data_IF_567982388585
#
_entry.id   IF_567982388585
#
_cell.length_a   1.000
_cell.length_b   1.000
_cell.length_c   1.000
_cell.angle_alpha   90.00
_cell.angle_beta   90.00
_cell.angle_gamma   90.00
#
_symmetry.space_group_name_H-M   'P 1'
#
loop_
_entity.id
_entity.type
_entity.pdbx_description
1 polymer ?
#
# COMPACT_ATOMS: atom_id res chain seq x y z
N UNK A 1 24.35 0.95 14.11
CA UNK A 1 23.28 1.79 13.42
C UNK A 1 22.52 2.66 14.62
N UNK A 2 23.34 4.11 14.89
CA UNK A 2 22.27 4.25 16.06
C UNK A 2 20.68 5.42 14.70
N UNK A 3 20.04 4.70 14.84
CA UNK A 3 18.90 5.08 14.46
C UNK A 3 17.76 5.59 15.33
N UNK A 4 17.54 7.18 15.44
CA UNK A 4 16.74 7.43 16.49
C UNK A 4 15.11 6.18 16.21
N UNK A 5 14.54 6.39 16.98
CA UNK A 5 12.91 5.81 17.37
C UNK A 5 12.34 6.30 18.15
N UNK A 6 11.20 6.35 17.48
CA UNK A 6 10.12 6.90 18.23
C UNK A 6 8.64 6.66 17.98
N UNK A 7 7.75 7.08 18.85
CA UNK A 7 6.52 6.54 19.11
C UNK A 7 5.54 7.10 18.75
N UNK A 8 4.48 6.93 17.47
CA UNK A 8 3.31 7.92 17.02
C UNK A 8 2.14 6.85 16.69
N UNK A 9 1.13 8.38 17.18
CA UNK A 9 -0.14 7.39 16.89
C UNK A 9 -0.79 7.22 15.53
N UNK A 10 -1.61 6.68 15.50
CA UNK A 10 -2.17 5.89 14.37
C UNK A 10 -3.40 7.11 13.74
N UNK A 11 -3.42 7.83 13.02
CA UNK A 11 -5.44 8.77 13.21
C UNK A 11 -5.91 8.14 13.04
N UNK A 12 -6.36 7.11 12.08
CA UNK A 12 -7.00 5.96 11.33
C UNK A 12 -7.73 4.98 12.96
N UNK A 13 -6.80 3.96 13.58
CA UNK A 13 -7.34 3.07 14.71
C UNK A 13 -6.95 3.92 15.86
N UNK A 14 -6.18 5.14 16.01
CA UNK A 14 -5.49 4.93 18.02
C UNK A 14 -4.43 4.34 18.54
N UNK A 15 -4.27 3.04 17.56
CA UNK A 15 -2.92 2.55 17.84
C UNK A 15 -1.60 2.67 17.61
N UNK A 16 -0.54 3.35 18.89
CA UNK A 16 0.95 3.35 18.42
C UNK A 16 1.28 2.50 18.00
N UNK A 17 2.34 3.24 16.70
CA UNK A 17 3.24 2.35 16.37
C UNK A 17 4.90 3.08 16.39
N UNK A 18 5.30 2.58 15.97
CA UNK A 18 7.25 2.79 16.00
C UNK A 18 7.72 3.28 14.74
N UNK A 19 8.20 4.25 14.52
CA UNK A 19 8.92 4.98 13.14
C UNK A 19 10.29 5.06 13.57
N UNK A 20 10.85 4.99 12.88
CA UNK A 20 12.97 5.02 12.77
C UNK A 20 12.99 5.71 11.71
N UNK A 21 14.22 7.04 12.40
CA UNK A 21 14.82 8.38 11.19
C UNK A 21 16.02 7.36 10.59
N UNK A 22 16.16 6.88 9.73
CA UNK A 22 17.55 6.66 8.26
C UNK A 22 17.91 8.00 7.90
N UNK A 23 18.58 8.86 8.34
CA UNK A 23 19.40 9.67 7.46
C UNK A 23 19.43 9.55 6.18
N UNK A 24 19.67 8.62 5.00
CA UNK A 24 19.49 8.38 3.82
C UNK A 24 17.85 8.66 3.26
N UNK A 25 17.00 7.82 4.24
CA UNK A 25 15.78 7.16 3.48
C UNK A 25 14.63 8.07 4.01
N UNK A 26 15.00 8.80 5.38
CA UNK A 26 14.13 9.89 6.30
C UNK A 26 13.22 8.97 7.16
N UNK A 27 12.19 9.19 7.58
CA UNK A 27 11.51 8.35 8.80
C UNK A 27 10.62 7.22 8.34
N UNK A 28 10.56 5.87 8.69
CA UNK A 28 10.15 4.93 8.73
C UNK A 28 9.44 4.00 9.15
N UNK A 29 7.87 4.11 8.68
CA UNK A 29 7.47 2.79 10.06
C UNK A 29 8.13 1.70 10.04
N UNK A 30 8.27 1.21 11.64
CA UNK A 30 8.82 -0.13 11.91
C UNK A 30 8.34 -1.23 12.66
N UNK A 31 6.74 -1.09 13.18
CA UNK A 31 5.68 -1.02 13.98
C UNK A 31 4.53 -0.99 13.04
N UNK A 32 3.49 -2.10 13.47
CA UNK A 32 1.88 -2.16 12.53
C UNK A 32 1.40 -1.78 13.36
N UNK A 33 0.30 -1.15 13.43
CA UNK A 33 -1.06 -0.47 13.60
C UNK A 33 -1.70 -1.44 13.48
N UNK A 34 -3.21 -1.42 14.05
CA UNK A 34 -4.44 -2.51 13.98
C UNK A 34 -4.94 -2.07 12.03
N UNK A 35 -4.41 -0.68 11.48
CA UNK A 35 -5.12 -1.05 10.22
C UNK A 35 -3.87 -1.43 9.51
N UNK A 36 -2.41 -1.69 9.70
CA UNK A 36 -1.51 -2.26 8.62
C UNK A 36 -1.65 -3.91 8.73
N UNK A 37 -2.25 -4.46 10.09
CA UNK A 37 -2.65 -5.56 10.12
C UNK A 37 -3.76 -6.18 9.77
N UNK A 38 -4.94 -5.19 9.73
CA UNK A 38 -6.26 -5.63 8.86
C UNK A 38 -5.52 -5.82 7.18
N UNK A 39 -5.16 -5.07 6.55
CA UNK A 39 -4.80 -4.40 5.63
C UNK A 39 -3.86 -5.96 5.09
N UNK A 40 -2.92 -6.50 5.94
CA UNK A 40 -2.01 -7.67 6.06
C UNK A 40 -3.18 -8.78 5.51
N UNK A 41 -3.83 -8.98 6.79
CA UNK A 41 -5.06 -10.24 6.89
C UNK A 41 -5.91 -9.96 5.71
N UNK A 42 -6.55 -8.70 4.91
CA UNK A 42 -7.84 -8.81 4.22
C UNK A 42 -6.54 -9.57 2.67
N UNK A 43 -5.31 -9.28 2.27
CA UNK A 43 -4.37 -9.86 1.50
C UNK A 43 -4.03 -10.94 1.53
N UNK A 44 -3.96 -11.50 2.60
CA UNK A 44 -3.79 -13.31 3.20
C UNK A 44 -5.01 -13.72 3.25
N UNK A 45 -6.37 -13.24 3.11
CA UNK A 45 -7.35 -13.88 3.13
C UNK A 45 -7.57 -13.86 1.65
N UNK A 46 -7.69 -12.97 0.92
CA UNK A 46 -7.98 -13.00 -0.86
C UNK A 46 -6.70 -13.79 -1.15
N UNK A 47 -5.94 -14.11 -1.04
CA UNK A 47 -4.97 -14.99 -1.47
C UNK A 47 -5.29 -16.49 -1.50
N UNK A 48 -5.73 -16.61 0.45
CA UNK A 48 -6.23 -18.21 0.34
C UNK A 48 -7.50 -18.35 -0.19
N UNK A 49 -8.90 -17.46 -1.02
CA UNK A 49 -9.92 -17.83 -1.52
C UNK A 49 -9.33 -17.27 -3.44
N UNK A 50 -8.22 -17.16 -3.49
CA UNK A 50 -7.67 -17.49 -4.66
C UNK A 50 -8.29 -16.56 -5.42
N UNK A 51 -9.08 -15.09 -4.62
CA UNK A 51 -9.34 -13.92 -5.06
C UNK A 51 -8.54 -12.78 -5.35
N UNK A 52 -7.08 -12.80 -5.27
CA UNK A 52 -6.09 -11.79 -4.89
C UNK A 52 -5.85 -10.76 -6.55
N UNK A 53 -6.11 -11.64 -7.74
CA UNK A 53 -5.56 -11.21 -9.06
C UNK A 53 -7.14 -10.71 -9.29
N UNK A 54 -8.01 -11.10 -9.33
CA UNK A 54 -9.28 -10.37 -9.57
C UNK A 54 -9.80 -9.41 -8.66
N UNK A 55 -9.38 -8.89 -7.50
CA UNK A 55 -9.28 -7.99 -6.63
C UNK A 55 -8.19 -6.62 -6.98
N UNK A 56 -6.88 -7.27 -7.43
CA UNK A 56 -5.88 -6.17 -7.95
C UNK A 56 -6.50 -5.06 -9.35
N UNK A 57 -6.90 -6.30 -10.25
CA UNK A 57 -7.57 -5.97 -11.33
C UNK A 57 -8.68 -4.69 -10.91
N UNK A 58 -9.66 -5.64 -9.97
CA UNK A 58 -10.88 -4.19 -9.64
C UNK A 58 -10.32 -2.90 -9.19
N UNK A 59 -8.77 -3.22 -8.34
CA UNK A 59 -8.70 -1.99 -7.69
C UNK A 59 -7.91 -1.09 -9.06
N UNK A 60 -6.87 -1.24 -9.64
CA UNK A 60 -6.55 -0.93 -10.91
C UNK A 60 -7.69 0.01 -11.53
N UNK A 61 -8.68 -0.49 -11.81
CA UNK A 61 -9.70 -0.26 -12.23
C UNK A 61 -10.33 0.82 -11.79
N UNK A 62 -10.36 1.34 -10.37
CA UNK A 62 -10.60 2.13 -10.03
C UNK A 62 -9.47 3.79 -9.84
N UNK A 63 -8.25 2.93 -9.66
CA UNK A 63 -7.34 3.79 -9.95
C UNK A 63 -6.64 4.64 -11.10
N UNK A 64 -7.33 3.96 -11.90
CA UNK A 64 -7.12 4.22 -13.64
C UNK A 64 -8.65 5.59 -13.67
N UNK A 65 -8.12 7.13 -13.82
CA UNK A 65 -8.77 7.73 -13.80
C UNK A 65 -9.56 7.28 -15.27
N UNK A 66 -11.36 7.87 -15.37
CA UNK A 66 -12.20 7.64 -16.26
C UNK A 66 -11.18 8.57 -17.99
N UNK A 67 -10.07 9.07 -17.81
CA UNK A 67 -9.52 9.51 -18.53
C UNK A 67 -9.45 8.93 -20.22
N UNK A 68 -10.12 8.59 -21.12
CA UNK A 68 -9.83 8.29 -22.55
C UNK A 68 -8.44 8.56 -23.29
N UNK A 69 -7.53 9.63 -22.94
CA UNK A 69 -6.84 9.67 -23.23
C UNK A 69 -5.53 8.89 -22.98
N UNK A 70 -5.80 8.63 -21.30
CA UNK A 70 -4.82 7.76 -20.63
C UNK A 70 -5.11 6.14 -21.57
N UNK A 71 -5.31 5.46 -21.91
CA UNK A 71 -6.19 4.46 -22.55
C UNK A 71 -5.63 4.13 -23.64
N UNK A 72 -5.81 5.38 -24.48
CA UNK A 72 -4.97 5.81 -26.32
C UNK A 72 -3.59 5.11 -25.84
N UNK A 73 -2.99 5.80 -24.98
CA UNK A 73 -1.79 6.27 -24.82
C UNK A 73 -1.03 4.73 -24.89
N UNK A 74 -1.74 3.89 -23.87
CA UNK A 74 -1.30 2.30 -23.22
C UNK A 74 -1.54 1.05 -24.00
N UNK A 75 -2.68 1.09 -24.90
CA UNK A 75 -2.68 0.76 -25.97
C UNK A 75 -1.18 0.99 -27.07
N UNK A 76 -0.88 1.88 -27.34
CA UNK A 76 0.28 1.62 -28.44
C UNK A 76 1.42 1.67 -27.54
N UNK A 77 1.84 1.32 -26.58
CA UNK A 77 2.86 0.83 -25.89
C UNK A 77 2.64 -0.70 -25.58
N UNK A 78 1.48 -1.71 -25.86
CA UNK A 78 1.70 -2.71 -25.99
C UNK A 78 1.52 -3.72 -27.36
N UNK A 79 1.79 -2.93 -28.51
CA UNK A 79 1.37 -3.24 -29.78
C UNK A 79 2.40 -3.02 -30.46
N UNK A 80 3.82 -3.31 -29.62
CA UNK A 80 5.06 -3.85 -30.23
C UNK A 80 5.27 -4.97 -29.52
#
# INVERSE_FOLDING_TARGET
MSGFIDDEVCPTCGETFAIEFDPKAGYRKISQCYCDRLLGDVRDFLKEKGLWDEFVEFHRSKEEPDDPDFRRKFSRLFSL
#
